data_IF_579666146424
#
_entry.id   IF_579666146424
#
_cell.length_a   1.000
_cell.length_b   1.000
_cell.length_c   1.000
_cell.angle_alpha   90.00
_cell.angle_beta   90.00
_cell.angle_gamma   90.00
#
_symmetry.space_group_name_H-M   'P 1'
#
loop_
_entity.id
_entity.type
_entity.pdbx_description
1 polymer ?
#
# COMPACT_ATOMS: atom_id res chain seq x y z
N UNK A 1 -15.52 27.00 -28.89
CA UNK A 1 -15.96 27.21 -27.51
C UNK A 1 -16.11 26.10 -27.11
N UNK A 2 -16.98 24.86 -28.51
CA UNK A 2 -17.74 23.45 -28.17
C UNK A 2 -16.66 22.69 -27.62
N UNK A 3 -15.55 22.82 -27.41
CA UNK A 3 -14.34 21.95 -26.49
C UNK A 3 -14.47 22.03 -25.16
N UNK A 4 -14.44 23.19 -24.81
CA UNK A 4 -14.23 23.96 -23.46
C UNK A 4 -15.51 23.20 -22.73
N UNK A 5 -16.73 23.36 -23.26
CA UNK A 5 -17.87 22.89 -22.29
C UNK A 5 -17.63 21.03 -22.23
N UNK A 6 -17.25 20.62 -22.84
CA UNK A 6 -16.98 18.99 -22.59
C UNK A 6 -15.93 18.84 -21.37
N UNK A 7 -15.13 19.62 -21.10
CA UNK A 7 -14.14 19.20 -20.24
C UNK A 7 -14.79 19.83 -18.87
N UNK A 8 -16.16 20.16 -18.72
CA UNK A 8 -16.53 21.02 -17.55
C UNK A 8 -17.85 20.09 -17.15
N UNK A 9 -18.10 19.43 -17.93
CA UNK A 9 -19.15 18.42 -17.99
C UNK A 9 -18.99 16.88 -17.50
N UNK A 10 -17.88 17.00 -17.61
CA UNK A 10 -16.94 15.16 -17.32
C UNK A 10 -16.68 14.72 -15.80
N UNK A 11 -17.21 13.65 -15.73
CA UNK A 11 -17.50 13.24 -14.43
C UNK A 11 -15.82 13.52 -13.54
N UNK A 12 -14.89 13.07 -14.40
CA UNK A 12 -13.64 13.73 -13.44
C UNK A 12 -13.18 15.08 -13.07
N UNK A 13 -14.03 16.14 -13.75
CA UNK A 13 -13.74 17.29 -13.18
C UNK A 13 -14.98 17.63 -12.30
N UNK A 14 -15.87 16.78 -12.07
CA UNK A 14 -16.54 17.07 -10.81
C UNK A 14 -15.82 16.78 -9.49
N UNK A 15 -15.01 15.58 -9.76
CA UNK A 15 -14.39 14.76 -9.11
C UNK A 15 -13.75 16.09 -8.25
N UNK A 16 -12.89 15.91 -9.29
CA UNK A 16 -12.00 17.78 -9.03
C UNK A 16 -12.35 18.66 -8.26
N UNK A 17 -13.29 19.22 -8.67
CA UNK A 17 -14.39 20.27 -7.42
C UNK A 17 -14.76 20.20 -6.20
N UNK A 18 -14.91 18.74 -6.27
CA UNK A 18 -15.48 18.24 -4.81
C UNK A 18 -14.22 18.01 -3.95
N UNK A 19 -13.36 17.33 -4.81
CA UNK A 19 -12.05 17.25 -3.98
C UNK A 19 -11.38 18.49 -3.36
N UNK A 20 -11.35 19.26 -4.14
CA UNK A 20 -10.59 20.76 -3.79
C UNK A 20 -11.68 21.12 -2.69
N UNK A 21 -12.86 21.19 -3.15
CA UNK A 21 -14.28 21.68 -2.28
C UNK A 21 -13.98 21.30 -1.01
N UNK A 22 -13.68 19.89 -0.49
CA UNK A 22 -13.30 19.22 0.52
C UNK A 22 -12.04 19.60 1.31
N UNK A 23 -10.79 19.43 0.52
CA UNK A 23 -9.35 20.29 1.15
C UNK A 23 -9.49 21.44 1.11
N UNK A 24 -10.42 22.38 0.56
CA UNK A 24 -10.63 23.63 1.32
C UNK A 24 -11.58 23.79 2.36
N UNK A 25 -12.57 23.38 2.45
CA UNK A 25 -13.06 23.10 3.71
C UNK A 25 -11.94 22.69 4.87
N UNK A 26 -11.31 21.32 4.78
CA UNK A 26 -10.80 20.98 5.79
C UNK A 26 -9.33 22.52 6.60
N UNK A 27 -8.94 22.75 4.94
CA UNK A 27 -8.20 23.90 5.61
C UNK A 27 -8.86 25.33 6.46
N UNK A 28 -10.00 25.12 5.84
CA UNK A 28 -10.70 26.40 6.84
C UNK A 28 -11.15 25.90 7.95
N UNK A 29 -11.41 24.62 8.44
CA UNK A 29 -11.65 24.10 9.27
C UNK A 29 -11.19 23.64 10.45
N UNK A 30 -9.69 23.49 10.13
CA UNK A 30 -8.67 22.61 10.79
C UNK A 30 -7.41 23.30 10.77
N UNK A 31 -6.82 23.94 11.78
CA UNK A 31 -5.03 24.80 12.14
C UNK A 31 -4.12 23.78 11.33
N UNK A 32 -4.26 22.00 12.04
CA UNK A 32 -3.07 21.62 11.68
C UNK A 32 -3.29 20.61 10.13
N UNK A 33 -4.50 20.70 9.49
CA UNK A 33 -4.64 20.54 8.45
C UNK A 33 -3.80 21.25 7.36
N UNK A 34 -3.35 21.89 7.31
CA UNK A 34 -2.46 23.14 6.50
C UNK A 34 -0.35 22.93 6.92
N UNK A 35 -0.49 21.95 7.74
CA UNK A 35 0.51 21.92 8.46
C UNK A 35 1.88 21.30 7.45
N UNK A 36 3.19 21.24 7.55
CA UNK A 36 4.24 20.54 6.97
C UNK A 36 3.93 19.27 7.07
N UNK A 37 3.57 19.30 8.48
CA UNK A 37 3.74 17.44 9.38
C UNK A 37 2.49 16.76 8.56
N UNK A 38 1.05 17.86 9.16
CA UNK A 38 0.23 16.92 8.24
C UNK A 38 0.54 16.59 6.56
N UNK A 39 0.88 17.18 5.61
CA UNK A 39 1.28 17.26 4.62
C UNK A 39 2.11 15.76 4.03
N UNK A 40 3.51 15.79 4.94
CA UNK A 40 4.05 14.67 4.99
C UNK A 40 3.55 13.32 5.75
N UNK A 41 2.29 13.56 6.27
CA UNK A 41 1.92 12.49 6.94
C UNK A 41 0.82 11.58 5.23
N UNK A 42 0.44 12.33 4.66
CA UNK A 42 -0.70 12.16 3.46
C UNK A 42 0.09 11.61 2.67
N UNK A 43 1.74 12.50 2.04
CA UNK A 43 2.75 12.14 1.12
C UNK A 43 3.18 10.19 1.28
N UNK A 44 3.56 10.16 2.59
CA UNK A 44 3.56 8.76 3.40
C UNK A 44 2.43 7.52 3.16
N UNK A 45 1.49 8.21 3.22
CA UNK A 45 0.00 7.01 3.29
C UNK A 45 -0.14 6.97 1.62
N UNK A 46 -0.11 7.80 0.86
CA UNK A 46 -0.19 7.90 -0.54
C UNK A 46 1.14 6.85 -1.47
N UNK A 47 2.55 6.87 -0.73
CA UNK A 47 3.06 6.35 -0.82
C UNK A 47 2.92 5.34 -0.99
N UNK A 48 2.45 4.44 0.07
CA UNK A 48 2.46 2.92 0.57
C UNK A 48 1.25 2.67 -0.13
N UNK A 49 0.41 3.11 -0.02
CA UNK A 49 -0.92 3.02 -1.19
C UNK A 49 -0.66 2.67 -2.69
N UNK A 50 0.85 3.73 -3.07
CA UNK A 50 0.92 4.04 -4.64
C UNK A 50 2.16 2.32 -5.03
N UNK A 51 2.53 1.84 -4.19
CA UNK A 51 3.02 0.72 -3.89
C UNK A 51 2.30 -0.34 -4.26
N UNK A 52 1.38 -0.62 -3.07
CA UNK A 52 0.26 -1.62 -3.27
C UNK A 52 0.11 -1.34 -4.67
N UNK A 53 -0.62 -0.21 -5.25
CA UNK A 53 -1.33 -0.21 -6.54
C UNK A 53 -0.52 -0.60 -7.61
N UNK A 54 0.90 -0.57 -7.89
CA UNK A 54 1.82 -0.95 -8.74
C UNK A 54 1.68 -2.52 -8.61
N UNK A 55 1.69 -3.13 -7.32
CA UNK A 55 1.45 -4.27 -7.10
C UNK A 55 0.26 -4.97 -8.01
N UNK A 56 -0.86 -4.49 -7.48
CA UNK A 56 -2.07 -4.85 -7.87
C UNK A 56 -2.17 -4.68 -9.27
N UNK A 57 -1.81 -3.57 -10.39
CA UNK A 57 -1.71 -3.10 -11.48
C UNK A 57 -0.81 -4.34 -12.38
N UNK A 58 -0.07 -4.66 -11.49
CA UNK A 58 0.62 -5.79 -12.67
C UNK A 58 0.27 -7.16 -12.56
N UNK A 59 -0.96 -7.40 -11.69
CA UNK A 59 -1.79 -8.75 -11.48
C UNK A 59 -3.32 -8.31 -12.40
N UNK A 60 -3.37 -6.99 -12.61
CA UNK A 60 -4.63 -6.49 -13.56
C UNK A 60 -3.78 -6.92 -15.07
N UNK A 61 -2.67 -5.92 -15.47
CA UNK A 61 -2.50 -6.77 -16.95
C UNK A 61 -2.10 -7.84 -17.16
N UNK A 62 -1.98 -9.06 -16.39
CA UNK A 62 -2.10 -10.44 -16.93
C UNK A 62 -3.16 -10.83 -16.72
N UNK A 63 -4.72 -10.33 -16.72
CA UNK A 63 -6.21 -10.01 -16.73
C UNK A 63 -7.19 -10.55 -15.30
N UNK A 64 -5.66 -11.09 -14.14
CA UNK A 64 -6.47 -11.42 -13.21
C UNK A 64 -6.91 -10.42 -12.27
N UNK A 65 -7.60 -10.00 -11.17
CA UNK A 65 -7.63 -9.02 -10.30
C UNK A 65 -7.38 -10.29 -8.85
N UNK A 66 -6.88 -9.04 -7.87
CA UNK A 66 -6.47 -9.15 -7.03
C UNK A 66 -7.01 -8.48 -5.68
N UNK A 67 -7.74 -9.07 -4.78
CA UNK A 67 -8.59 -8.50 -3.61
C UNK A 67 -7.85 -9.35 -2.17
N UNK A 68 -6.55 -9.83 -2.64
CA UNK A 68 -6.03 -10.57 -1.54
C UNK A 68 -4.55 -9.22 -0.78
N UNK A 69 -4.39 -8.57 -1.60
CA UNK A 69 -3.22 -7.57 -1.37
C UNK A 69 -3.55 -6.47 0.17
N UNK A 70 -4.30 -6.42 0.48
CA UNK A 70 -4.79 -5.78 1.57
C UNK A 70 -4.40 -6.61 2.75
N UNK A 71 -4.51 -7.82 2.86
CA UNK A 71 -4.78 -8.88 3.66
C UNK A 71 -3.22 -9.42 4.07
N UNK A 72 -2.48 -9.16 2.31
CA UNK A 72 -1.22 -9.71 2.48
C UNK A 72 -0.19 -8.54 3.11
N UNK A 73 -0.66 -7.32 2.88
CA UNK A 73 -0.07 -6.30 3.52
C UNK A 73 -0.22 -6.17 5.10
N UNK A 74 -1.43 -6.59 5.29
CA UNK A 74 -1.74 -6.35 7.14
C UNK A 74 -0.85 -7.76 7.48
N UNK A 75 -0.69 -9.16 6.85
CA UNK A 75 -0.30 -9.73 7.58
C UNK A 75 1.51 -9.97 7.42
N UNK A 76 1.74 -9.22 6.80
CA UNK A 76 3.28 -9.09 6.45
C UNK A 76 3.89 -7.85 7.46
N UNK A 77 2.42 -6.86 7.87
CA UNK A 77 2.96 -5.68 8.70
C UNK A 77 2.97 -6.50 10.12
N UNK A 78 2.17 -7.13 10.61
CA UNK A 78 2.29 -7.95 11.60
C UNK A 78 2.82 -8.66 12.04
N UNK A 79 3.42 -9.69 11.21
CA UNK A 79 4.48 -10.78 11.53
C UNK A 79 5.55 -9.58 11.83
N UNK A 80 6.22 -8.71 10.65
CA UNK A 80 6.95 -7.56 10.90
C UNK A 80 6.90 -7.00 12.12
N UNK A 81 6.19 -6.16 12.43
CA UNK A 81 6.10 -5.58 13.92
C UNK A 81 6.14 -7.03 15.22
N UNK A 82 5.87 -8.17 15.25
CA UNK A 82 6.23 -9.13 16.07
C UNK A 82 7.74 -9.78 15.96
N UNK A 83 8.39 -9.27 15.00
CA UNK A 83 10.17 -9.91 14.48
C UNK A 83 10.83 -8.46 15.50
N UNK A 84 10.22 -7.39 14.98
CA UNK A 84 10.90 -6.41 15.81
C UNK A 84 10.69 -6.41 17.15
N UNK A 85 10.05 -6.67 17.76
CA UNK A 85 9.59 -6.56 19.24
C UNK A 85 10.17 -8.21 19.90
N UNK A 86 10.32 -9.39 19.03
CA UNK A 86 11.64 -10.35 19.39
C UNK A 86 12.86 -9.96 19.39
N UNK A 87 13.74 -8.53 18.95
CA UNK A 87 14.46 -8.15 18.99
C UNK A 87 15.27 -8.64 17.99
N UNK A 88 14.94 -8.80 16.93
CA UNK A 88 15.34 -9.49 15.27
C UNK A 88 15.50 -7.77 14.74
N UNK A 89 17.03 -8.12 14.01
CA UNK A 89 17.36 -6.91 13.30
C UNK A 89 16.85 -6.76 12.12
N UNK A 90 16.35 -4.66 12.11
CA UNK A 90 15.12 -4.58 11.26
C UNK A 90 15.89 -5.30 9.62
N UNK A 91 16.51 -4.62 9.16
CA UNK A 91 16.73 -5.55 8.03
C UNK A 91 16.77 -6.94 7.69
N UNK A 92 16.90 -8.03 8.58
CA UNK A 92 16.38 -9.50 8.68
C UNK A 92 14.62 -9.36 9.05
N UNK A 93 13.79 -8.62 9.50
CA UNK A 93 12.60 -8.32 9.51
C UNK A 93 12.36 -7.78 8.37
N UNK A 94 12.36 -7.13 7.67
CA UNK A 94 12.46 -6.73 5.84
C UNK A 94 12.48 -8.10 5.48
N UNK A 95 13.28 -8.47 5.14
CA UNK A 95 13.49 -9.84 4.63
C UNK A 95 12.70 -10.87 4.62
N UNK A 96 12.12 -11.17 6.26
CA UNK A 96 11.29 -12.05 6.28
C UNK A 96 9.91 -12.05 5.90
N UNK A 97 9.85 -10.62 6.35
CA UNK A 97 8.13 -10.00 5.85
C UNK A 97 8.28 -9.76 4.19
N UNK A 98 9.17 -9.90 3.18
CA UNK A 98 9.20 -9.66 1.84
C UNK A 98 8.81 -11.41 1.06
N UNK A 99 9.82 -12.11 1.89
CA UNK A 99 9.02 -13.53 1.88
C UNK A 99 7.62 -14.28 2.32
N UNK A 100 7.41 -13.56 3.56
CA UNK A 100 6.01 -13.71 3.24
C UNK A 100 5.00 -13.31 2.32
N UNK A 101 5.11 -11.81 1.82
CA UNK A 101 4.14 -11.76 1.01
C UNK A 101 5.22 -12.10 -0.69
N UNK A 102 6.09 -13.08 -0.83
CA UNK A 102 5.94 -13.99 -1.87
C UNK A 102 5.54 -15.16 -1.97
N UNK A 103 5.60 -15.86 -0.84
CA UNK A 103 4.66 -16.91 0.01
C UNK A 103 3.18 -16.70 -0.20
N UNK A 104 2.61 -15.62 0.33
CA UNK A 104 1.42 -15.30 -0.31
C UNK A 104 1.04 -15.23 -1.36
N UNK A 105 1.57 -14.58 -2.27
CA UNK A 105 1.87 -14.64 -3.96
C UNK A 105 1.73 -15.46 -4.62
N UNK A 106 2.72 -16.62 -4.45
CA UNK A 106 3.07 -17.61 -5.08
C UNK A 106 1.69 -18.58 -4.48
N UNK A 107 1.17 -18.40 -3.37
CA UNK A 107 -0.04 -19.21 -3.29
C UNK A 107 -1.09 -19.28 -3.71
N UNK A 108 -0.89 -18.00 -4.24
CA UNK A 108 -2.61 -17.00 -5.43
C UNK A 108 -1.48 -17.61 -6.44
N UNK A 109 -0.82 -17.36 -7.07
CA UNK A 109 -0.45 -18.22 -7.92
C UNK A 109 -0.93 -18.93 -8.72
N UNK A 110 -0.36 -20.21 -8.03
CA UNK A 110 -0.76 -21.75 -7.64
C UNK A 110 -2.06 -21.66 -7.87
N UNK A 111 -3.14 -21.20 -6.84
CA UNK A 111 -4.31 -21.10 -7.21
C UNK A 111 -5.16 -20.98 -8.47
N UNK A 112 -4.41 -19.68 -9.17
CA UNK A 112 -5.18 -19.83 -10.56
C UNK A 112 -4.42 -20.11 -11.36
N UNK A 113 -2.96 -20.20 -11.68
CA UNK A 113 -2.46 -20.96 -12.79
C UNK A 113 -2.86 -22.20 -12.86
N UNK A 114 -1.81 -23.60 -11.87
CA UNK A 114 -2.35 -24.40 -11.59
C UNK A 114 -3.51 -25.22 -11.38
N UNK A 115 -4.52 -24.61 -10.49
CA UNK A 115 -5.85 -25.00 -10.33
C UNK A 115 -6.68 -24.69 -11.02
N UNK A 116 -7.12 -23.09 -11.95
CA UNK A 116 -7.45 -22.69 -12.89
C UNK A 116 -8.36 -22.53 -11.96
N UNK A 117 -8.48 -22.16 -10.89
CA UNK A 117 -9.91 -21.34 -10.13
C UNK A 117 -9.53 -19.49 -10.79
N UNK A 118 -10.96 -19.33 -10.47
CA UNK A 118 -11.07 -17.44 -11.08
C UNK A 118 -10.13 -16.74 -10.22
N UNK A 119 -9.39 -15.65 -10.95
CA UNK A 119 -8.51 -15.22 -9.79
C UNK A 119 -9.20 -14.25 -8.83
N UNK A 120 -10.45 -14.00 -9.06
CA UNK A 120 -11.66 -12.95 -8.32
C UNK A 120 -11.65 -13.98 -6.99
N UNK A 121 -12.26 -15.37 -7.61
CA UNK A 121 -12.71 -16.50 -6.29
C UNK A 121 -11.69 -16.84 -5.50
N UNK A 122 -10.04 -16.94 -5.99
CA UNK A 122 -9.20 -17.14 -5.16
C UNK A 122 -8.48 -16.50 -4.16
N UNK A 123 -8.36 -15.33 -5.11
CA UNK A 123 -8.25 -13.75 -4.02
C UNK A 123 -9.11 -13.44 -2.96
N UNK A 124 -10.82 -13.61 -3.42
CA UNK A 124 -11.28 -13.96 -1.97
C UNK A 124 -10.96 -14.27 -0.96
N UNK A 125 -10.84 -15.79 -1.49
CA UNK A 125 -10.61 -16.62 -0.31
C UNK A 125 -9.56 -16.59 0.37
N UNK A 126 -8.67 -16.57 0.14
CA UNK A 126 -7.19 -16.29 0.24
C UNK A 126 -6.99 -14.79 1.02
N UNK A 127 -8.07 -13.39 0.71
CA UNK A 127 -7.80 -12.61 1.63
C UNK A 127 -8.18 -12.88 2.62
N UNK A 128 -9.68 -13.75 3.27
CA UNK A 128 -9.94 -14.41 4.88
C UNK A 128 -9.17 -15.19 5.08
N UNK A 129 -8.17 -15.81 4.89
CA UNK A 129 -7.05 -17.10 4.98
C UNK A 129 -5.90 -16.08 5.96
N UNK A 130 -5.55 -14.96 5.10
CA UNK A 130 -4.34 -13.64 5.34
C UNK A 130 -4.79 -13.18 6.77
N UNK A 131 -6.20 -12.51 6.55
CA UNK A 131 -6.42 -11.99 7.46
C UNK A 131 -6.83 -12.66 8.76
N UNK A 132 -7.08 -14.18 8.80
CA UNK A 132 -7.15 -14.98 10.07
C UNK A 132 -6.20 -15.14 10.38
N UNK A 133 -4.91 -15.59 9.18
CA UNK A 133 -3.57 -16.01 10.06
C UNK A 133 -2.80 -14.77 10.63
N UNK A 134 -3.51 -13.27 10.26
CA UNK A 134 -2.86 -11.86 11.16
C UNK A 134 -3.37 -11.77 12.39
N UNK A 135 -4.68 -12.49 12.17
CA UNK A 135 -5.62 -11.99 13.48
C UNK A 135 -4.84 -13.57 14.93
N UNK A 136 -4.46 -14.42 14.22
CA UNK A 136 -4.27 -15.78 14.80
C UNK A 136 -2.46 -15.26 15.91
N UNK A 137 -1.57 -14.93 14.70
CA UNK A 137 -0.31 -14.67 14.49
C UNK A 137 -0.51 -13.23 15.64
N UNK A 138 -0.98 -12.62 15.94
CA UNK A 138 -1.73 -11.25 16.72
C UNK A 138 -1.97 -11.16 18.17
N UNK A 139 -2.55 -12.57 18.42
CA UNK A 139 -3.70 -12.76 19.23
C UNK A 139 -5.40 -12.00 19.45
N UNK A 140 -4.96 -11.08 18.32
CA UNK A 140 -6.13 -9.98 18.05
C UNK A 140 -5.93 -8.86 18.64
N UNK A 141 -4.41 -8.63 19.58
CA UNK A 141 -4.00 -7.18 19.86
C UNK A 141 -3.54 -6.60 18.62
N UNK A 142 -3.18 -5.17 19.58
CA UNK A 142 -2.61 -4.77 18.67
C UNK A 142 -0.80 -4.26 18.52
N UNK A 143 -0.05 -4.61 17.97
CA UNK A 143 1.32 -4.39 18.04
C UNK A 143 2.32 -3.47 18.39
N UNK A 144 1.80 -3.02 19.34
CA UNK A 144 2.84 -1.29 19.38
C UNK A 144 4.49 -1.69 20.68
N UNK A 145 4.67 -0.81 21.14
CA UNK A 145 6.02 -0.91 21.93
C UNK A 145 7.71 -0.80 20.86
N UNK A 146 7.51 -0.36 19.34
CA UNK A 146 7.99 -0.75 18.76
C UNK A 146 9.62 0.56 18.92
N UNK A 147 10.91 0.16 18.90
CA UNK A 147 11.89 0.47 18.90
C UNK A 147 12.08 1.92 18.16
N UNK A 148 12.92 2.89 18.84
CA UNK A 148 13.14 4.22 17.78
C UNK A 148 13.61 3.96 16.19
N UNK A 149 14.41 3.41 16.52
CA UNK A 149 15.10 3.10 14.95
C UNK A 149 14.39 1.98 14.21
N UNK A 150 12.99 1.36 14.61
CA UNK A 150 12.25 1.01 13.60
C UNK A 150 11.35 1.81 12.84
N UNK A 151 11.27 3.21 13.61
CA UNK A 151 9.88 4.00 13.38
C UNK A 151 10.88 5.16 12.35
N UNK A 152 12.56 5.31 12.51
CA UNK A 152 12.52 5.96 11.36
C UNK A 152 12.78 5.46 9.89
N UNK A 153 12.31 4.31 9.93
CA UNK A 153 11.80 4.05 8.09
C UNK A 153 10.94 4.52 7.88
N UNK A 154 9.37 4.43 8.73
CA UNK A 154 8.34 4.82 8.25
C UNK A 154 7.74 6.18 8.39
N UNK A 155 8.72 6.72 9.54
CA UNK A 155 8.23 8.56 9.88
C UNK A 155 9.63 9.19 9.36
N UNK A 156 10.73 8.69 9.58
CA UNK A 156 11.68 9.40 9.15
C UNK A 156 11.59 10.54 7.24
N UNK A 157 12.38 11.13 7.38
CA UNK A 157 12.42 11.57 6.57
C UNK A 157 13.94 12.30 5.88
N UNK A 158 13.81 12.18 4.53
CA UNK A 158 15.24 13.17 3.96
C UNK A 158 15.26 13.83 2.93
N UNK A 159 15.57 14.60 3.61
CA UNK A 159 15.75 16.56 2.97
C UNK A 159 14.29 16.72 3.28
N UNK A 160 13.89 16.66 4.02
CA UNK A 160 12.42 17.09 4.45
C UNK A 160 11.26 16.43 3.77
N UNK A 161 11.16 15.12 3.11
CA UNK A 161 10.40 14.71 2.62
C UNK A 161 10.55 12.85 3.10
N UNK A 162 9.07 12.01 3.01
CA UNK A 162 9.13 11.18 4.20
C UNK A 162 9.94 10.18 3.43
N UNK A 163 10.86 9.30 3.99
CA UNK A 163 11.60 7.97 3.66
C UNK A 163 10.54 6.85 2.56
N UNK A 164 9.03 6.93 2.98
CA UNK A 164 8.14 6.02 1.74
C UNK A 164 8.11 6.71 0.80
N UNK A 165 7.92 7.93 0.63
CA UNK A 165 7.92 8.70 -0.95
C UNK A 165 9.21 8.14 -1.95
N UNK A 166 10.19 8.30 -1.46
CA UNK A 166 11.46 7.84 -2.40
C UNK A 166 11.39 6.22 -2.32
N UNK A 167 11.13 5.47 -1.25
CA UNK A 167 11.08 4.06 -1.80
C UNK A 167 9.93 3.93 -3.06
N UNK A 168 9.12 4.66 -3.09
CA UNK A 168 7.54 4.77 -3.99
C UNK A 168 7.99 4.81 -4.63
N UNK A 169 9.22 6.15 -5.01
CA UNK A 169 9.51 6.65 -6.19
C UNK A 169 10.62 5.94 -6.95
N UNK A 170 11.64 4.60 -6.47
CA UNK A 170 12.26 4.00 -6.85
C UNK A 170 11.43 2.60 -7.35
N UNK A 171 11.04 2.42 -6.51
CA UNK A 171 9.86 1.03 -7.34
C UNK A 171 9.05 1.55 -8.08
N UNK A 172 8.33 2.56 -8.44
CA UNK A 172 7.61 2.90 -9.92
C UNK A 172 8.47 3.30 -10.81
N UNK A 173 10.05 3.98 -10.38
CA UNK A 173 10.62 3.90 -11.94
C UNK A 173 11.14 2.68 -12.25
N UNK A 174 11.39 1.91 -11.01
CA UNK A 174 11.76 0.40 -11.80
C UNK A 174 11.27 -0.34 -12.05
N UNK A 175 9.37 -0.52 -12.22
CA UNK A 175 8.46 -0.68 -12.33
C UNK A 175 8.35 -0.66 -14.10
N UNK A 176 8.22 0.59 -13.85
CA UNK A 176 8.19 1.62 -15.21
C UNK A 176 8.99 1.03 -16.16
N UNK A 177 9.94 1.05 -16.14
CA UNK A 177 11.38 0.78 -16.77
C UNK A 177 11.09 -1.08 -17.05
N UNK A 178 10.86 -1.61 -16.56
CA UNK A 178 10.67 -2.95 -16.36
C UNK A 178 9.52 -3.24 -17.61
N UNK A 179 8.42 -2.56 -17.34
CA UNK A 179 7.19 -2.65 -18.49
C UNK A 179 7.24 -2.12 -19.68
N UNK A 180 8.36 -1.10 -19.94
CA UNK A 180 8.84 -0.69 -21.33
C UNK A 180 9.44 -1.76 -22.02
N UNK A 181 10.13 -3.30 -21.45
CA UNK A 181 10.69 -4.18 -22.32
C UNK A 181 9.92 -5.69 -22.12
N UNK A 182 8.75 -5.57 -21.37
CA UNK A 182 7.90 -6.53 -21.27
C UNK A 182 6.70 -6.02 -21.69
#
# INVERSE_FOLDING_TARGET
>A
MKKQSKILASQEFAVFCFTLAVVLAFVLLSTSFATVANFCLILSQVSINGICAIGVSMVVFLGGIDLSSGAILALCASCSGMFVNMGIPVFSCILMSMAIGVLCGLFNGALVARLRIPPIIATMASMNIFRGIAIVVTKGDWITGFPKYFNTLGQGRICGIPIPFWIFAVITASCGILMKYF
#
